data_IF_559611956700
#
_entry.id   IF_559611956700
#
_cell.length_a   1.000
_cell.length_b   1.000
_cell.length_c   1.000
_cell.angle_alpha   90.00
_cell.angle_beta   90.00
_cell.angle_gamma   90.00
#
_symmetry.space_group_name_H-M   'P 1'
#
loop_
_entity.id
_entity.type
_entity.pdbx_description
1 polymer ?
#
# COMPACT_ATOMS: atom_id res chain seq x y z
N UNK A 1 18.37 -0.17 10.46
CA UNK A 1 18.47 -1.80 10.41
C UNK A 1 17.18 -1.95 9.63
N UNK A 2 17.30 -2.27 8.63
CA UNK A 2 16.57 -2.21 7.23
C UNK A 2 15.48 -3.68 7.51
N UNK A 3 14.11 -3.14 8.03
CA UNK A 3 13.40 -4.28 7.66
C UNK A 3 12.81 -5.03 6.67
N UNK A 4 13.82 -6.19 6.28
CA UNK A 4 13.57 -6.84 4.94
C UNK A 4 12.26 -6.81 4.97
N UNK A 5 11.79 -6.55 3.56
CA UNK A 5 10.38 -6.49 2.76
C UNK A 5 10.45 -8.13 2.21
N UNK A 6 9.71 -9.02 3.29
CA UNK A 6 9.78 -10.38 2.42
C UNK A 6 8.63 -10.42 1.28
N UNK A 7 8.50 -11.55 0.47
CA UNK A 7 7.77 -11.55 -0.60
C UNK A 7 6.35 -11.50 -0.33
N UNK A 8 5.94 -12.20 1.18
CA UNK A 8 5.04 -12.00 1.34
C UNK A 8 3.99 -10.75 1.32
N UNK A 9 4.98 -9.19 2.33
CA UNK A 9 4.79 -8.63 2.06
C UNK A 9 4.26 -7.84 0.38
N UNK A 10 5.10 -8.04 -0.24
CA UNK A 10 5.01 -7.64 -1.68
C UNK A 10 3.28 -8.01 -2.42
N UNK A 11 3.53 -9.17 -1.88
CA UNK A 11 2.00 -10.55 -2.92
C UNK A 11 1.06 -9.99 -2.01
N UNK A 12 0.85 -9.21 -0.50
CA UNK A 12 -0.13 -8.55 0.09
C UNK A 12 -0.50 -6.99 -0.05
N UNK A 13 0.83 -6.50 -0.46
CA UNK A 13 0.52 -5.03 -1.74
C UNK A 13 -0.27 -5.58 -2.40
N UNK A 14 -0.11 -6.17 -3.42
CA UNK A 14 -0.72 -6.42 -4.76
C UNK A 14 -2.10 -6.63 -4.67
N UNK A 15 -2.47 -7.18 -3.64
CA UNK A 15 -3.64 -7.49 -3.29
C UNK A 15 -4.12 -6.50 -3.24
N UNK A 16 -3.81 -5.95 -2.15
CA UNK A 16 -4.25 -4.66 -1.45
C UNK A 16 -4.69 -3.72 -2.78
N UNK A 17 -3.53 -3.14 -3.75
CA UNK A 17 -3.53 -2.69 -4.84
C UNK A 17 -5.12 -2.78 -5.46
N UNK A 18 -5.68 -4.13 -5.54
CA UNK A 18 -6.46 -4.81 -6.11
C UNK A 18 -8.32 -3.64 -5.84
N UNK A 19 -7.83 -3.01 -4.96
CA UNK A 19 -8.89 -2.13 -4.20
C UNK A 19 -8.54 -0.53 -4.21
N UNK A 20 -7.78 -0.36 -4.79
CA UNK A 20 -7.32 1.20 -5.56
C UNK A 20 -8.68 1.72 -5.97
N UNK A 21 -8.85 1.09 -6.80
CA UNK A 21 -10.66 1.72 -7.55
C UNK A 21 -11.54 2.28 -7.05
N UNK A 22 -11.64 1.43 -5.90
CA UNK A 22 -12.87 1.23 -4.63
C UNK A 22 -12.74 2.78 -3.78
N UNK A 23 -11.25 3.08 -4.26
CA UNK A 23 -10.96 4.94 -3.18
C UNK A 23 -11.21 5.82 -4.07
N UNK A 24 -11.51 5.82 -5.21
CA UNK A 24 -11.29 6.46 -6.47
C UNK A 24 -12.68 7.88 -5.97
N UNK A 25 -12.13 9.16 -6.19
CA UNK A 25 -12.85 10.21 -6.02
C UNK A 25 -12.26 11.62 -7.10
N UNK A 26 -13.15 11.68 -7.59
CA UNK A 26 -12.76 12.95 -7.97
C UNK A 26 -11.75 14.25 -7.68
N UNK A 27 -11.50 14.25 -6.47
CA UNK A 27 -10.59 15.38 -6.13
C UNK A 27 -9.18 15.06 -6.36
N UNK A 28 -9.60 13.65 -5.59
CA UNK A 28 -8.00 13.14 -4.72
C UNK A 28 -7.66 11.84 -6.02
N UNK A 29 -8.62 11.40 -6.83
CA UNK A 29 -8.36 10.03 -7.51
C UNK A 29 -8.27 9.12 -6.66
N UNK A 30 -7.34 7.90 -6.97
CA UNK A 30 -6.61 7.03 -6.27
C UNK A 30 -5.77 6.89 -5.04
N UNK A 31 -5.41 8.48 -5.20
CA UNK A 31 -4.53 8.84 -3.39
C UNK A 31 -4.91 8.18 -2.23
N UNK A 32 -5.85 7.79 -1.90
CA UNK A 32 -6.16 6.96 -0.94
C UNK A 32 -6.03 5.88 -0.72
N UNK A 33 -6.65 4.96 -1.70
CA UNK A 33 -6.08 3.88 -2.12
C UNK A 33 -5.03 3.11 -2.09
N UNK A 34 -4.18 3.67 -2.68
CA UNK A 34 -2.59 4.25 -2.74
C UNK A 34 -2.44 4.13 -1.50
N UNK A 35 -2.54 5.21 -0.47
CA UNK A 35 -1.75 5.56 0.93
C UNK A 35 -2.32 3.94 1.61
N UNK A 36 -3.06 3.61 1.07
CA UNK A 36 -3.89 2.72 2.57
C UNK A 36 -3.15 1.08 2.17
N UNK A 37 -2.52 1.11 0.65
CA UNK A 37 -1.83 -0.18 0.49
C UNK A 37 -0.48 0.07 0.50
N UNK A 38 0.32 1.41 0.54
CA UNK A 38 1.83 1.09 0.78
C UNK A 38 2.16 1.24 2.59
N UNK A 39 0.70 2.23 3.39
CA UNK A 39 1.32 1.62 5.09
C UNK A 39 1.63 1.15 5.58
N UNK A 40 1.33 -0.35 5.33
CA UNK A 40 2.31 -1.36 6.09
C UNK A 40 3.68 -2.11 5.62
N UNK A 41 4.10 -0.81 4.25
CA UNK A 41 5.36 -1.42 3.85
C UNK A 41 6.20 -0.37 4.24
N UNK A 42 5.74 1.17 4.14
CA UNK A 42 5.97 2.66 4.68
C UNK A 42 6.57 1.96 6.13
N UNK A 43 5.41 1.52 7.23
CA UNK A 43 5.65 1.16 8.62
C UNK A 43 7.07 0.42 8.67
N UNK A 44 7.13 -0.56 8.13
CA UNK A 44 8.59 -1.57 8.12
C UNK A 44 9.73 -1.01 7.71
N UNK A 45 9.72 -0.08 6.82
CA UNK A 45 10.87 0.54 6.21
C UNK A 45 11.51 1.77 7.11
N UNK A 46 10.15 2.25 7.42
CA UNK A 46 10.62 3.64 8.59
C UNK A 46 10.48 3.60 10.17
N UNK A 47 10.71 2.04 10.52
CA UNK A 47 10.81 1.37 11.93
C UNK A 47 12.09 2.12 12.83
#
# INVERSE_FOLDING_TARGET
MGSEISKKDITRLGFRSSLLQASFNYERMQAGGFTWAMLPILKKIYK
#
